data_IF_495538580236
#
_entry.id   IF_495538580236
#
_cell.length_a   1.000
_cell.length_b   1.000
_cell.length_c   1.000
_cell.angle_alpha   90.00
_cell.angle_beta   90.00
_cell.angle_gamma   90.00
#
_symmetry.space_group_name_H-M   'P 1'
#
loop_
_entity.id
_entity.type
_entity.pdbx_description
1 polymer ?
#
# COMPACT_ATOMS: atom_id res chain seq x y z
N UNK A 1 25.93 31.15 -27.81
CA UNK A 1 26.84 30.15 -27.87
C UNK A 1 26.09 29.63 -27.01
N UNK A 2 24.86 29.04 -26.79
CA UNK A 2 24.62 28.48 -25.17
C UNK A 2 24.48 27.15 -25.33
N UNK A 3 24.73 26.24 -24.30
CA UNK A 3 25.31 24.80 -23.99
C UNK A 3 24.21 24.42 -23.58
N UNK A 4 23.52 23.64 -24.58
CA UNK A 4 22.17 22.85 -24.10
C UNK A 4 22.83 21.40 -24.47
N UNK A 5 23.87 20.94 -23.69
CA UNK A 5 24.05 19.37 -23.37
C UNK A 5 24.16 18.80 -22.31
N UNK A 6 22.67 18.89 -21.54
CA UNK A 6 22.93 18.22 -19.93
C UNK A 6 21.75 17.85 -19.27
N UNK A 7 20.89 17.87 -20.23
CA UNK A 7 19.10 16.78 -19.87
C UNK A 7 18.89 15.92 -20.25
N UNK A 8 19.52 14.52 -20.37
CA UNK A 8 19.31 13.44 -21.27
C UNK A 8 20.07 12.53 -20.34
N UNK A 9 19.28 12.44 -19.22
CA UNK A 9 19.57 11.16 -18.37
C UNK A 9 18.38 10.37 -18.30
N UNK A 10 17.74 9.97 -18.98
CA UNK A 10 16.92 9.27 -19.21
C UNK A 10 17.02 8.00 -19.05
N UNK A 11 17.04 6.90 -17.79
CA UNK A 11 17.40 5.93 -17.26
C UNK A 11 16.68 4.64 -18.31
N UNK A 12 17.34 4.60 -19.39
CA UNK A 12 16.95 3.45 -20.19
C UNK A 12 16.78 2.49 -19.46
N UNK A 13 15.20 2.06 -19.39
CA UNK A 13 14.63 0.35 -18.85
C UNK A 13 15.84 -0.64 -19.63
N UNK A 14 16.35 -1.83 -18.91
CA UNK A 14 17.18 -2.41 -19.26
C UNK A 14 16.07 -3.22 -20.51
N UNK A 15 16.51 -3.50 -21.68
CA UNK A 15 15.82 -4.07 -22.80
C UNK A 15 15.40 -5.41 -22.47
N UNK A 16 13.78 -5.52 -22.40
CA UNK A 16 13.45 -6.54 -22.23
C UNK A 16 13.51 -7.66 -23.19
N UNK A 17 14.64 -8.88 -22.62
CA UNK A 17 15.00 -9.82 -23.97
C UNK A 17 13.47 -10.80 -23.40
N UNK A 18 13.91 -11.82 -24.57
CA UNK A 18 12.80 -12.82 -24.57
C UNK A 18 12.61 -13.55 -23.57
N UNK A 19 13.46 -14.27 -22.34
CA UNK A 19 13.77 -14.85 -21.37
C UNK A 19 12.56 -14.04 -20.05
N UNK A 20 13.27 -12.68 -20.00
CA UNK A 20 12.33 -11.62 -19.51
C UNK A 20 11.22 -11.36 -19.27
N UNK A 21 10.66 -11.80 -20.58
CA UNK A 21 9.20 -11.91 -20.98
C UNK A 21 8.49 -12.67 -20.76
N UNK A 22 9.25 -13.93 -20.98
CA UNK A 22 8.54 -14.89 -20.69
C UNK A 22 8.45 -15.02 -19.13
N UNK A 23 9.88 -15.40 -18.65
CA UNK A 23 9.32 -14.95 -17.16
C UNK A 23 7.94 -14.15 -16.50
N UNK A 24 7.80 -12.78 -17.06
CA UNK A 24 7.33 -12.36 -16.47
C UNK A 24 5.52 -13.06 -17.06
N UNK A 25 5.54 -13.41 -18.24
CA UNK A 25 3.96 -14.10 -18.31
C UNK A 25 3.66 -15.15 -17.52
N UNK A 26 4.74 -15.97 -17.05
CA UNK A 26 4.75 -17.10 -16.15
C UNK A 26 4.62 -16.51 -14.82
N UNK A 27 4.99 -15.47 -14.38
CA UNK A 27 5.47 -14.82 -13.03
C UNK A 27 3.57 -14.47 -12.62
N UNK A 28 2.93 -13.92 -13.87
CA UNK A 28 1.91 -13.22 -14.15
C UNK A 28 0.63 -14.38 -13.53
N UNK A 29 0.58 -15.08 -14.43
CA UNK A 29 0.27 -16.57 -14.18
C UNK A 29 0.08 -17.23 -13.25
N UNK A 30 1.35 -17.98 -12.68
CA UNK A 30 1.18 -17.85 -11.21
C UNK A 30 0.73 -16.71 -10.08
N UNK A 31 0.76 -16.12 -10.57
CA UNK A 31 0.62 -14.94 -9.15
C UNK A 31 -1.12 -14.74 -9.15
N UNK A 32 -1.42 -15.40 -10.55
CA UNK A 32 -2.77 -15.07 -10.96
C UNK A 32 -3.73 -16.48 -10.11
N UNK A 33 -2.39 -17.20 -9.76
CA UNK A 33 -3.06 -19.02 -9.41
C UNK A 33 -3.10 -18.80 -7.62
N UNK A 34 -1.59 -18.51 -7.59
CA UNK A 34 -1.53 -18.16 -6.09
C UNK A 34 -2.89 -17.21 -5.29
N UNK A 35 -3.52 -16.22 -6.08
CA UNK A 35 -4.53 -15.29 -5.66
C UNK A 35 -5.86 -15.77 -5.43
N UNK A 36 -6.07 -16.92 -6.52
CA UNK A 36 -7.25 -17.68 -6.69
C UNK A 36 -7.42 -18.94 -5.71
N UNK A 37 -6.38 -18.93 -5.09
CA UNK A 37 -6.48 -20.20 -4.48
C UNK A 37 -6.05 -20.04 -3.15
N UNK A 38 -5.35 -18.91 -2.45
CA UNK A 38 -5.17 -18.26 -1.35
C UNK A 38 -6.59 -17.40 -0.90
N UNK A 39 -7.36 -17.52 -1.82
CA UNK A 39 -8.48 -16.49 -2.17
C UNK A 39 -9.43 -17.68 -1.25
N UNK A 40 -9.58 -18.71 -1.42
CA UNK A 40 -10.12 -19.92 -0.80
C UNK A 40 -10.47 -19.73 0.86
N UNK A 41 -8.80 -20.33 1.39
CA UNK A 41 -9.29 -19.99 3.04
C UNK A 41 -9.66 -18.51 3.60
N UNK A 42 -9.25 -17.59 2.88
CA UNK A 42 -9.00 -16.28 3.19
C UNK A 42 -10.77 -16.06 3.12
N UNK A 43 -11.78 -16.47 2.10
CA UNK A 43 -12.96 -16.60 1.98
C UNK A 43 -13.21 -17.05 3.01
N UNK A 44 -13.15 -18.29 3.09
CA UNK A 44 -13.70 -19.41 4.35
C UNK A 44 -13.66 -18.67 6.01
N UNK A 45 -12.03 -17.98 5.64
CA UNK A 45 -12.04 -17.50 7.09
C UNK A 45 -13.20 -16.19 7.39
N UNK A 46 -13.45 -15.35 6.20
CA UNK A 46 -14.36 -14.44 6.24
C UNK A 46 -15.64 -14.73 6.55
N UNK A 47 -16.19 -15.54 6.07
CA UNK A 47 -17.68 -16.36 6.07
C UNK A 47 -17.84 -17.21 7.85
N UNK A 48 -16.55 -17.46 8.12
CA UNK A 48 -16.71 -17.76 9.61
C UNK A 48 -16.30 -16.61 10.56
N UNK A 49 -17.08 -15.81 10.48
CA UNK A 49 -16.59 -14.61 11.13
C UNK A 49 -14.93 -14.09 11.53
N UNK A 50 -14.19 -15.10 11.31
CA UNK A 50 -12.16 -15.55 12.23
C UNK A 50 -11.73 -14.53 10.77
N UNK A 51 -11.76 -13.09 10.70
CA UNK A 51 -11.19 -12.54 9.65
C UNK A 51 -9.55 -12.40 10.06
N UNK A 52 -8.82 -12.24 11.09
CA UNK A 52 -7.98 -12.51 11.69
C UNK A 52 -7.03 -13.51 11.09
N UNK A 53 -7.79 -14.87 10.77
CA UNK A 53 -7.07 -15.88 10.00
C UNK A 53 -6.55 -15.70 8.26
N UNK A 54 -6.89 -14.55 8.01
CA UNK A 54 -5.93 -14.39 6.67
C UNK A 54 -4.87 -13.49 6.69
N UNK A 55 -4.29 -13.43 7.95
CA UNK A 55 -3.17 -12.82 7.77
C UNK A 55 -2.06 -13.80 7.61
N UNK A 56 -1.77 -15.30 7.94
CA UNK A 56 -0.72 -16.08 7.99
C UNK A 56 -0.96 -16.55 6.85
N UNK A 57 -2.22 -16.22 5.83
CA UNK A 57 -2.69 -16.44 3.92
C UNK A 57 -1.77 -15.50 3.49
N UNK A 58 -2.18 -14.50 3.70
CA UNK A 58 -1.80 -13.12 3.16
C UNK A 58 -0.58 -12.55 3.00
N UNK A 59 0.38 -13.29 4.16
CA UNK A 59 1.84 -13.33 4.11
C UNK A 59 2.18 -14.86 2.93
N UNK A 60 1.58 -16.04 3.58
CA UNK A 60 2.05 -16.83 2.20
C UNK A 60 1.58 -16.47 0.84
N UNK A 61 0.88 -16.22 0.22
CA UNK A 61 0.30 -15.36 -0.92
C UNK A 61 0.78 -14.30 -1.01
N UNK A 62 1.73 -13.57 -0.71
CA UNK A 62 2.76 -12.26 -1.08
C UNK A 62 4.18 -12.70 -0.59
N UNK A 63 4.24 -14.02 0.19
CA UNK A 63 5.66 -14.36 -0.01
C UNK A 63 6.12 -15.55 -1.50
N UNK A 64 4.98 -16.27 -2.20
CA UNK A 64 4.84 -16.81 -3.41
C UNK A 64 5.12 -15.73 -3.90
N UNK A 65 4.43 -14.76 -4.58
CA UNK A 65 4.27 -13.98 -5.40
C UNK A 65 6.11 -13.28 -5.38
N UNK A 66 5.88 -12.63 -4.61
CA UNK A 66 7.53 -11.91 -4.76
C UNK A 66 8.42 -12.91 -4.83
N UNK A 67 8.71 -13.97 -4.11
CA UNK A 67 9.99 -15.35 -4.68
C UNK A 67 9.75 -15.59 -6.40
N UNK A 68 8.50 -15.89 -6.49
CA UNK A 68 7.97 -15.53 -7.95
C UNK A 68 8.22 -15.24 -9.10
N UNK A 69 8.03 -13.70 -8.67
CA UNK A 69 8.54 -12.27 -9.49
C UNK A 69 9.90 -12.17 -8.94
N UNK A 70 10.88 -12.36 -8.39
CA UNK A 70 12.22 -12.64 -8.14
C UNK A 70 12.33 -10.51 -7.14
N UNK A 71 11.42 -10.72 -6.57
CA UNK A 71 11.48 -8.96 -6.24
C UNK A 71 12.45 -9.12 -4.93
N UNK A 72 13.23 -8.29 -4.94
CA UNK A 72 13.96 -7.50 -3.98
C UNK A 72 13.65 -6.79 -3.25
N UNK A 73 13.31 -6.96 -2.20
CA UNK A 73 11.99 -6.25 -1.40
C UNK A 73 13.31 -5.61 -0.13
N UNK A 74 13.74 -4.26 0.36
CA UNK A 74 13.81 -3.66 1.45
C UNK A 74 13.07 -2.89 2.51
N UNK A 75 13.17 -2.82 3.66
CA UNK A 75 12.59 -1.95 4.48
C UNK A 75 13.21 -0.71 5.20
N UNK A 76 13.22 0.46 5.56
CA UNK A 76 13.84 1.05 6.10
C UNK A 76 12.65 1.65 7.54
N UNK A 77 13.46 2.42 8.91
CA UNK A 77 12.22 2.91 9.55
C UNK A 77 12.06 2.23 10.18
N UNK A 78 12.02 0.57 10.39
CA UNK A 78 11.42 0.01 11.22
C UNK A 78 11.16 0.83 13.01
N UNK A 79 12.21 1.36 13.28
CA UNK A 79 12.28 1.74 14.64
C UNK A 79 11.70 2.80 14.87
N UNK A 80 10.94 3.27 14.20
CA UNK A 80 9.65 4.46 14.27
C UNK A 80 8.55 4.10 14.38
N UNK A 81 8.40 2.74 14.69
CA UNK A 81 7.02 2.09 15.08
C UNK A 81 7.49 1.22 16.36
N UNK A 82 8.70 1.17 17.35
CA UNK A 82 8.86 1.07 18.34
C UNK A 82 7.79 2.09 19.30
N UNK A 83 7.21 0.92 20.38
CA UNK A 83 6.62 1.87 21.84
C UNK A 83 4.69 2.22 21.11
N UNK A 84 4.54 1.75 19.34
CA UNK A 84 3.02 2.41 19.01
C UNK A 84 2.41 1.06 19.06
N UNK A 85 1.53 1.13 19.85
CA UNK A 85 1.13 0.39 19.74
C UNK A 85 -0.54 0.31 18.31
N UNK A 86 -0.80 1.22 17.97
CA UNK A 86 -1.25 1.65 16.48
C UNK A 86 -1.32 2.04 15.77
N UNK A 87 -1.35 2.72 14.60
CA UNK A 87 -1.23 3.93 13.74
C UNK A 87 -1.44 3.52 12.68
N UNK A 88 -1.69 4.68 11.80
CA UNK A 88 -2.36 4.79 10.30
C UNK A 88 -0.91 4.89 9.86
N UNK A 89 -0.76 4.13 8.14
CA UNK A 89 -0.21 4.47 7.35
C UNK A 89 -0.16 5.40 6.46
N UNK A 90 0.32 6.40 5.85
CA UNK A 90 0.17 7.29 5.25
C UNK A 90 1.16 7.31 3.82
N UNK A 91 0.53 6.55 2.82
CA UNK A 91 1.23 6.16 1.70
C UNK A 91 1.14 6.66 0.04
N UNK A 92 2.18 6.73 -0.64
CA UNK A 92 1.73 6.60 -2.22
C UNK A 92 1.07 5.23 -2.66
N UNK A 93 0.88 5.80 -4.09
CA UNK A 93 0.37 4.76 -4.41
C UNK A 93 0.43 4.61 -6.10
N UNK A 94 1.86 3.35 -6.70
CA UNK A 94 1.97 3.57 -7.89
C UNK A 94 1.45 2.08 -8.71
N UNK A 95 1.29 1.16 -7.36
CA UNK A 95 0.44 -0.13 -8.30
C UNK A 95 -0.13 -1.28 -7.19
N UNK A 96 -0.56 -1.99 -7.71
CA UNK A 96 -1.38 -3.29 -6.96
C UNK A 96 -0.22 -3.69 -6.00
N UNK A 97 1.22 -3.93 -6.44
CA UNK A 97 2.25 -4.22 -5.88
C UNK A 97 2.42 -3.74 -4.31
N UNK A 98 1.96 -2.51 -4.55
CA UNK A 98 1.75 -1.80 -3.09
C UNK A 98 1.08 -2.20 -2.06
N UNK A 99 0.26 -3.11 -2.06
CA UNK A 99 -0.94 -3.73 -1.15
C UNK A 99 0.16 -4.84 -0.25
N UNK A 100 0.85 -5.35 -2.01
CA UNK A 100 1.35 -6.93 -1.65
C UNK A 100 2.88 -6.44 -0.62
N UNK A 101 3.04 -5.79 -1.25
CA UNK A 101 4.53 -4.80 -0.43
C UNK A 101 4.33 -4.70 1.09
N UNK A 102 3.17 -4.19 1.43
CA UNK A 102 2.97 -3.60 2.59
C UNK A 102 2.10 -4.82 3.49
N UNK A 103 1.45 -6.02 2.91
CA UNK A 103 1.22 -7.15 3.41
C UNK A 103 2.45 -7.81 3.81
N UNK A 104 3.37 -7.89 2.96
CA UNK A 104 4.67 -8.53 2.96
C UNK A 104 5.55 -8.08 3.95
N UNK A 105 6.19 -6.56 4.25
CA UNK A 105 7.21 -6.10 4.40
C UNK A 105 6.70 -5.18 6.24
N UNK A 106 5.64 -5.01 6.39
CA UNK A 106 4.74 -4.26 7.76
C UNK A 106 4.95 -5.48 8.54
N UNK A 107 5.36 -4.97 10.03
CA UNK A 107 5.22 -6.10 11.34
C UNK A 107 3.53 -5.90 11.77
N UNK A 108 2.71 -7.44 11.95
CA UNK A 108 2.10 -7.23 12.35
C UNK A 108 1.04 -6.71 11.42
N UNK A 109 -0.41 -6.81 12.11
CA UNK A 109 -2.01 -6.94 10.84
C UNK A 109 -1.70 -5.75 10.35
N UNK A 110 -2.12 -5.30 9.24
CA UNK A 110 -2.54 -4.24 8.24
C UNK A 110 -4.11 -4.33 7.90
N UNK A 111 -4.72 -3.56 7.74
CA UNK A 111 -6.43 -3.12 7.09
C UNK A 111 -5.77 -2.14 6.72
N UNK A 112 -6.23 -2.28 4.84
CA UNK A 112 -6.64 -1.12 4.56
C UNK A 112 -7.60 -0.34 3.94
N UNK A 113 -7.66 0.77 3.81
CA UNK A 113 -8.98 2.04 3.54
C UNK A 113 -9.24 1.78 2.31
N UNK A 114 -10.69 1.33 1.59
CA UNK A 114 -10.63 0.64 0.26
C UNK A 114 -12.31 1.70 -0.38
N UNK A 115 -11.73 2.39 -1.26
CA UNK A 115 -13.28 2.47 -1.87
C UNK A 115 -14.23 1.50 -2.20
N UNK A 116 -15.61 1.78 -1.60
CA UNK A 116 -16.69 1.42 -2.17
C UNK A 116 -16.76 0.12 -3.22
N UNK A 117 -15.86 1.04 -4.55
CA UNK A 117 -16.36 0.23 -5.73
C UNK A 117 -15.77 -0.92 -5.82
N UNK A 118 -14.45 -1.23 -4.62
CA UNK A 118 -14.01 -2.99 -4.60
C UNK A 118 -15.05 -3.99 -4.08
N UNK A 119 -16.34 -3.81 -3.85
CA UNK A 119 -16.93 -4.54 -3.27
C UNK A 119 -17.78 -5.21 -4.42
N UNK A 120 -17.71 -4.44 -5.47
CA UNK A 120 -18.36 -4.59 -6.76
C UNK A 120 -17.28 -5.90 -7.19
N UNK A 121 -16.21 -6.26 -6.87
CA UNK A 121 -15.73 -7.28 -7.42
C UNK A 121 -16.21 -8.82 -6.78
N UNK A 122 -17.00 -10.03 -7.03
CA UNK A 122 -17.51 -11.11 -6.43
C UNK A 122 -16.15 -11.08 -5.63
N UNK A 123 -16.84 -12.29 -4.60
CA UNK A 123 -15.81 -13.35 -3.44
C UNK A 123 -14.55 -12.27 -2.99
N UNK A 124 -13.97 -11.35 -3.79
CA UNK A 124 -12.70 -10.87 -3.21
C UNK A 124 -13.23 -9.25 -2.88
N UNK A 125 -14.33 -8.66 -2.96
CA UNK A 125 -14.78 -7.58 -2.14
C UNK A 125 -15.13 -8.02 -0.98
N UNK A 126 -16.44 -9.09 -0.78
CA UNK A 126 -16.94 -9.62 0.21
C UNK A 126 -15.75 -9.67 1.31
N UNK A 127 -14.77 -10.49 1.02
CA UNK A 127 -13.74 -11.43 1.51
C UNK A 127 -12.67 -10.00 2.17
N UNK A 128 -12.53 -9.27 1.36
CA UNK A 128 -12.08 -7.93 1.71
C UNK A 128 -12.79 -6.72 3.04
N UNK A 129 -14.17 -7.19 2.87
CA UNK A 129 -14.96 -5.98 3.68
C UNK A 129 -14.88 -7.26 5.36
N UNK A 130 -15.05 -8.22 4.84
CA UNK A 130 -15.10 -9.26 6.38
C UNK A 130 -13.99 -9.76 6.84
N UNK A 131 -12.84 -9.18 6.48
CA UNK A 131 -11.60 -9.84 6.79
C UNK A 131 -10.81 -8.22 7.71
N UNK A 132 -11.80 -7.36 7.79
CA UNK A 132 -11.24 -6.23 8.80
C UNK A 132 -10.84 -4.83 8.04
N UNK A 133 -11.19 -5.07 6.68
CA UNK A 133 -10.67 -4.00 5.98
C UNK A 133 -11.46 -2.62 6.30
N UNK A 134 -11.53 -1.32 5.97
CA UNK A 134 -12.45 -0.66 5.81
C UNK A 134 -12.34 0.33 4.80
N UNK A 135 -13.79 -0.02 4.31
CA UNK A 135 -14.56 0.37 3.23
C UNK A 135 -15.40 1.72 3.52
N UNK A 136 -14.66 2.54 2.66
CA UNK A 136 -14.95 4.15 2.73
C UNK A 136 -16.04 4.46 1.22
N UNK A 137 -17.19 4.82 1.71
CA UNK A 137 -18.10 5.75 1.24
C UNK A 137 -18.05 7.36 1.24
N UNK A 138 -18.60 8.53 0.43
CA UNK A 138 -17.86 9.60 0.65
C UNK A 138 -19.23 10.15 1.40
N UNK A 139 -20.09 9.34 1.67
CA UNK A 139 -21.14 9.66 2.73
C UNK A 139 -21.81 8.84 3.84
N UNK A 140 -20.14 8.46 4.40
CA UNK A 140 -20.64 7.92 5.99
C UNK A 140 -19.08 7.80 6.34
N UNK A 141 -18.72 9.01 6.73
CA UNK A 141 -17.89 9.21 7.10
C UNK A 141 -17.78 8.63 8.94
N UNK A 142 -18.80 8.98 9.58
CA UNK A 142 -18.91 8.27 10.79
C UNK A 142 -18.54 6.56 10.79
N UNK A 143 -18.78 5.70 9.87
CA UNK A 143 -18.92 4.30 9.63
C UNK A 143 -17.64 4.07 9.67
N UNK A 144 -16.79 5.30 8.54
CA UNK A 144 -15.40 4.96 8.68
C UNK A 144 -14.18 5.17 10.13
N UNK A 145 -15.08 6.07 10.72
CA UNK A 145 -14.15 6.31 12.40
C UNK A 145 -14.72 5.07 13.23
N UNK A 146 -15.76 4.39 13.26
CA UNK A 146 -16.04 3.15 13.67
C UNK A 146 -15.43 2.03 13.69
N UNK A 147 -15.35 1.85 12.33
CA UNK A 147 -13.72 0.52 11.42
C UNK A 147 -12.84 0.77 12.01
N UNK A 148 -12.28 1.90 12.08
CA UNK A 148 -11.23 2.65 12.48
C UNK A 148 -10.78 2.78 13.83
N UNK A 149 -11.73 2.98 14.65
CA UNK A 149 -11.82 2.31 16.15
C UNK A 149 -11.82 1.09 16.49
N UNK A 150 -12.84 0.38 15.75
CA UNK A 150 -12.74 -1.12 16.12
C UNK A 150 -11.39 -1.63 15.55
N UNK A 151 -10.73 -1.77 14.67
CA UNK A 151 -9.52 -1.98 14.19
C UNK A 151 -8.13 -1.61 15.49
N UNK A 152 -8.74 -0.30 15.60
CA UNK A 152 -7.65 -0.53 16.88
C UNK A 152 -7.62 -0.91 17.80
N UNK A 153 -8.94 -0.75 18.47
CA UNK A 153 -8.96 -2.32 19.57
C UNK A 153 -8.60 -3.48 19.48
N UNK A 154 -8.77 -4.19 18.16
CA UNK A 154 -7.76 -5.50 17.88
C UNK A 154 -6.42 -4.93 17.65
N UNK A 155 -5.62 -4.20 17.55
CA UNK A 155 -4.50 -3.98 17.51
C UNK A 155 -3.95 -3.83 16.25
N UNK A 156 -4.90 -3.72 14.88
CA UNK A 156 -4.32 -3.75 13.89
C UNK A 156 -3.67 -2.16 13.22
N UNK A 157 -3.45 -2.34 12.48
CA UNK A 157 -2.74 -0.92 11.75
C UNK A 157 -3.55 -0.14 10.55
N UNK A 158 -3.62 0.68 10.66
CA UNK A 158 -4.58 1.11 9.11
C UNK A 158 -3.07 1.61 7.77
N UNK A 159 -3.49 1.31 6.91
CA UNK A 159 -2.97 1.51 5.63
C UNK A 159 -4.18 2.52 4.32
N UNK A 160 -3.77 3.75 4.69
CA UNK A 160 -4.07 4.80 3.66
C UNK A 160 -3.48 5.12 2.16
N UNK A 161 -3.31 5.11 1.26
CA UNK A 161 -3.03 5.34 0.39
C UNK A 161 -3.53 6.94 -0.34
N UNK A 162 -2.72 7.57 -0.02
CA UNK A 162 -3.44 9.24 0.34
C UNK A 162 -3.52 9.79 -1.11
N UNK A 163 -3.04 9.79 -1.95
CA UNK A 163 -3.28 10.07 -3.69
C UNK A 163 -4.40 9.46 -3.80
N UNK A 164 -5.21 8.59 -3.42
CA UNK A 164 -6.70 7.71 -3.85
C UNK A 164 -6.60 7.29 -5.28
N UNK A 165 -5.84 7.41 -6.33
CA UNK A 165 -5.57 6.59 -7.23
C UNK A 165 -4.06 6.70 -7.69
N UNK A 166 -3.87 5.61 -8.56
CA UNK A 166 -2.44 5.33 -9.33
C UNK A 166 -2.41 6.00 -10.19
N UNK A 167 -1.03 6.67 -10.40
CA UNK A 167 -0.52 7.54 -11.56
C UNK A 167 0.53 6.61 -12.05
N UNK A 168 0.36 6.82 -13.51
CA UNK A 168 1.25 6.19 -14.39
C UNK A 168 2.42 6.97 -14.61
N UNK A 169 3.35 7.99 -14.03
CA UNK A 169 3.98 9.19 -13.64
C UNK A 169 5.20 8.15 -12.42
N UNK A 170 6.13 8.80 -12.28
CA UNK A 170 7.47 8.73 -11.20
C UNK A 170 7.20 10.03 -10.22
N UNK A 171 6.04 10.51 -10.47
CA UNK A 171 5.96 11.71 -9.03
C UNK A 171 5.21 11.59 -7.77
N UNK A 172 4.94 11.39 -6.81
CA UNK A 172 4.05 11.48 -5.96
C UNK A 172 3.22 12.77 -5.90
N UNK A 173 1.68 12.33 -6.39
CA UNK A 173 0.62 13.32 -6.32
C UNK A 173 0.17 13.53 -5.11
N UNK A 174 -0.70 15.11 -5.12
CA UNK A 174 -1.13 15.70 -4.07
C UNK A 174 -1.85 14.88 -3.13
N UNK A 175 -1.62 14.79 -1.52
CA UNK A 175 -2.72 13.96 -0.67
C UNK A 175 -3.77 14.42 -0.42
N UNK A 176 -4.67 13.43 -0.11
CA UNK A 176 -5.85 13.88 0.44
C UNK A 176 -6.26 13.98 1.54
N UNK A 177 -6.92 14.61 2.66
CA UNK A 177 -6.86 14.62 3.95
C UNK A 177 -7.58 13.45 4.77
N UNK A 178 -8.53 12.40 3.95
CA UNK A 178 -8.94 11.65 4.52
C UNK A 178 -7.89 10.42 5.74
N UNK A 179 -6.68 10.72 5.25
CA UNK A 179 -5.93 9.80 6.65
C UNK A 179 -5.84 10.92 7.51
N UNK A 180 -5.14 12.38 7.54
CA UNK A 180 -5.03 12.85 8.62
C UNK A 180 -6.60 13.40 9.34
N UNK A 181 -7.96 13.41 8.77
CA UNK A 181 -8.99 13.37 9.33
C UNK A 181 -9.35 12.31 9.90
N UNK A 182 -8.67 10.94 9.52
CA UNK A 182 -8.78 9.34 10.27
C UNK A 182 -8.33 9.76 11.87
N UNK A 183 -6.81 9.97 11.39
CA UNK A 183 -6.29 9.94 12.42
C UNK A 183 -6.12 11.09 13.24
N UNK A 184 -6.78 12.38 13.50
CA UNK A 184 -7.22 13.19 14.36
C UNK A 184 -8.42 12.60 15.17
N UNK A 185 -9.99 12.15 14.19
CA UNK A 185 -10.94 11.85 14.65
C UNK A 185 -10.63 10.40 15.82
N UNK A 186 -9.65 9.78 15.71
CA UNK A 186 -9.21 8.35 16.34
C UNK A 186 -8.40 8.53 16.78
N UNK A 187 -7.52 9.73 17.13
CA UNK A 187 -6.11 10.11 18.10
C UNK A 187 -5.13 8.76 17.80
N UNK A 188 -4.90 8.44 16.39
CA UNK A 188 -4.13 7.63 15.88
C UNK A 188 -2.89 8.13 15.23
N UNK A 189 -1.53 8.13 16.10
CA UNK A 189 -0.21 8.72 15.09
C UNK A 189 -0.41 8.25 13.65
N UNK A 190 -0.05 9.02 12.54
CA UNK A 190 0.33 9.12 11.69
C UNK A 190 2.11 8.50 11.46
N UNK A 191 2.50 7.43 10.34
CA UNK A 191 3.27 7.23 9.55
C UNK A 191 3.81 7.30 8.49
N UNK A 192 4.40 8.18 8.07
CA UNK A 192 4.36 8.41 6.35
C UNK A 192 4.91 7.19 5.81
N UNK A 193 4.52 6.84 5.02
CA UNK A 193 5.40 5.45 4.12
C UNK A 193 5.80 5.70 2.96
N UNK A 194 6.78 5.84 2.05
CA UNK A 194 6.87 5.70 0.93
C UNK A 194 7.45 4.36 0.36
N UNK A 195 6.88 4.36 -1.04
CA UNK A 195 6.76 2.80 -1.49
C UNK A 195 7.34 3.19 -2.65
N UNK A 196 8.67 2.34 -3.32
CA UNK A 196 9.38 2.86 -4.59
C UNK A 196 9.36 1.66 -5.07
N UNK A 197 9.47 1.47 -6.18
CA UNK A 197 9.89 0.79 -7.40
C UNK A 197 8.86 -0.27 -7.29
N UNK A 198 7.60 -0.23 -7.56
CA UNK A 198 6.62 -1.10 -7.57
C UNK A 198 6.12 -0.83 -8.91
N UNK A 199 6.21 0.60 -8.99
CA UNK A 199 5.63 1.43 -10.79
C UNK A 199 6.22 0.38 -11.59
N UNK A 200 7.72 0.22 -11.56
CA UNK A 200 8.63 -0.39 -12.60
C UNK A 200 7.77 -2.03 -12.59
N UNK A 201 7.83 -2.17 -11.34
CA UNK A 201 7.58 -4.24 -11.49
C UNK A 201 6.23 -4.04 -12.31
N UNK A 202 5.23 -3.58 -12.22
CA UNK A 202 3.80 -3.55 -12.70
C UNK A 202 2.94 -2.31 -12.80
N UNK A 203 3.25 -1.53 -13.78
CA UNK A 203 2.61 -0.12 -14.20
C UNK A 203 1.63 -0.15 -14.09
N UNK A 204 0.65 1.07 -13.81
CA UNK A 204 -0.93 0.99 -14.22
C UNK A 204 -0.96 0.78 -15.67
N UNK A 205 -2.55 -0.42 -15.72
CA UNK A 205 -2.68 -0.97 -17.19
C UNK A 205 -2.20 -1.85 -17.47
N UNK A 206 -0.71 -2.12 -17.08
CA UNK A 206 -0.39 -3.50 -17.70
C UNK A 206 -0.93 -4.70 -16.90
N UNK A 207 -0.49 -5.80 -17.99
CA UNK A 207 -1.44 -7.25 -17.67
C UNK A 207 -0.22 -7.96 -16.93
N UNK A 208 0.47 -7.73 -16.97
CA UNK A 208 1.95 -8.61 -16.52
C UNK A 208 2.94 -7.76 -15.77
N UNK A 209 3.64 -8.71 -14.82
CA UNK A 209 4.89 -7.82 -14.44
C UNK A 209 6.07 -8.09 -14.75
N UNK A 210 6.90 -7.09 -14.78
CA UNK A 210 8.23 -7.11 -15.02
C UNK A 210 9.56 -7.62 -14.03
N UNK A 211 9.60 -9.03 -14.13
CA UNK A 211 9.89 -9.84 -13.07
C UNK A 211 11.46 -9.00 -12.69
N UNK A 212 12.15 -9.28 -11.37
CA UNK A 212 13.73 -9.05 -11.20
C UNK A 212 13.76 -7.42 -10.24
N UNK A 213 12.38 -6.45 -10.50
CA UNK A 213 12.54 -5.54 -9.62
C UNK A 213 13.32 -5.38 -8.00
N UNK A 214 13.26 -4.31 -7.96
CA UNK A 214 13.96 -4.04 -6.51
C UNK A 214 12.62 -2.98 -5.68
N UNK A 215 12.20 -3.12 -4.55
CA UNK A 215 11.01 -2.65 -4.34
C UNK A 215 11.77 -2.18 -2.86
N UNK A 216 11.19 -1.03 -2.56
CA UNK A 216 11.76 -0.09 -0.87
C UNK A 216 10.58 0.38 -0.23
N UNK A 217 10.51 -0.01 1.25
CA UNK A 217 9.53 0.56 2.18
C UNK A 217 10.30 1.34 2.70
N UNK A 218 10.34 2.67 2.96
CA UNK A 218 10.98 3.81 4.27
C UNK A 218 9.98 4.51 4.49
N UNK A 219 10.07 4.15 5.83
CA UNK A 219 9.24 4.67 6.83
C UNK A 219 9.91 6.20 7.65
N UNK A 220 8.88 6.51 7.91
CA UNK A 220 9.22 8.01 8.50
C UNK A 220 9.18 8.48 9.67
N UNK A 221 9.55 9.39 10.30
CA UNK A 221 8.98 9.40 11.90
C UNK A 221 7.30 9.48 12.26
N UNK A 222 7.01 9.05 13.64
CA UNK A 222 5.57 9.29 13.38
C UNK A 222 5.21 10.87 13.77
N UNK A 223 3.85 11.27 13.22
CA UNK A 223 3.18 12.32 13.51
C UNK A 223 2.24 12.04 14.20
N UNK A 224 2.48 12.47 15.92
CA UNK A 224 1.29 12.88 16.64
C UNK A 224 0.43 13.61 16.52
N UNK A 225 -1.41 12.80 16.67
CA UNK A 225 -1.92 13.67 16.79
C UNK A 225 -3.20 13.87 18.04
N UNK A 226 -2.19 14.09 18.90
CA UNK A 226 -3.11 13.95 20.07
C UNK A 226 -2.30 15.42 20.45
N UNK A 227 -3.98 16.19 20.55
CA UNK A 227 -4.26 17.35 20.86
C UNK A 227 -4.77 18.48 19.66
N UNK A 228 -4.49 17.38 17.97
CA UNK A 228 -5.15 18.55 16.71
C UNK A 228 -6.48 18.48 16.71
N UNK A 229 -6.84 19.11 16.27
CA UNK A 229 -8.13 19.02 16.04
C UNK A 229 -8.87 19.43 14.30
N UNK A 230 -9.72 19.59 14.01
CA UNK A 230 -10.72 19.17 12.60
C UNK A 230 -10.00 19.88 11.52
N UNK A 231 -9.81 21.52 12.57
CA UNK A 231 -8.97 22.22 11.36
C UNK A 231 -7.64 22.27 11.33
N UNK A 232 -7.07 20.82 11.87
CA UNK A 232 -5.07 20.60 11.17
C UNK A 232 -4.55 19.72 10.65
N UNK A 233 -6.08 19.00 9.80
CA UNK A 233 -6.23 18.06 8.81
C UNK A 233 -5.13 18.55 7.82
N UNK A 234 -5.46 19.88 7.12
CA UNK A 234 -4.71 20.31 5.94
C UNK A 234 -3.20 20.22 6.37
N UNK A 235 -2.73 20.88 7.74
CA UNK A 235 -1.55 20.65 8.09
C UNK A 235 -0.88 19.91 8.02
N UNK A 236 -1.77 18.82 8.71
CA UNK A 236 -1.13 17.42 8.71
C UNK A 236 -0.74 16.45 7.36
N UNK A 237 -1.97 16.99 6.30
CA UNK A 237 -1.76 16.34 5.06
C UNK A 237 -0.73 16.46 4.48
N UNK A 238 0.14 18.14 4.18
CA UNK A 238 1.08 18.71 4.06
C UNK A 238 2.56 18.11 4.49
N UNK A 239 2.08 17.81 5.80
CA UNK A 239 3.49 16.96 6.41
C UNK A 239 3.67 15.81 6.50
N UNK A 240 2.84 14.94 5.83
CA UNK A 240 2.79 13.60 5.25
C UNK A 240 2.91 13.59 4.01
N UNK A 241 2.70 14.35 3.37
CA UNK A 241 3.36 14.50 1.74
C UNK A 241 4.70 14.60 1.25
N UNK A 242 4.83 15.98 2.23
CA UNK A 242 6.57 15.99 2.44
C UNK A 242 7.27 15.41 2.93
N UNK A 243 6.64 14.34 4.15
CA UNK A 243 7.94 13.25 4.69
C UNK A 243 8.09 12.04 3.59
N UNK A 244 6.74 11.99 2.60
CA UNK A 244 6.93 10.47 2.03
C UNK A 244 7.59 11.49 0.87
N UNK A 245 7.53 12.56 -0.07
CA UNK A 245 8.28 13.07 -1.53
C UNK A 245 9.56 12.70 -0.81
N UNK A 246 10.07 13.54 0.47
CA UNK A 246 11.21 13.10 0.61
C UNK A 246 12.06 11.87 0.89
N UNK A 247 11.00 10.73 1.47
CA UNK A 247 11.57 9.33 1.13
C UNK A 247 11.62 9.15 0.17
N UNK A 248 10.67 8.92 -0.85
CA UNK A 248 10.51 8.74 -1.94
C UNK A 248 11.45 8.69 -2.75
N UNK A 249 12.26 7.62 -3.72
CA UNK A 249 13.18 7.16 -3.97
C UNK A 249 12.56 6.76 -5.70
N UNK A 250 12.40 7.92 -6.90
CA UNK A 250 12.57 7.25 -7.94
C UNK A 250 13.79 5.89 -8.63
N UNK A 251 12.62 5.01 -9.62
CA UNK A 251 13.54 3.74 -9.88
C UNK A 251 14.60 4.34 -10.50
N UNK A 252 15.58 3.91 -10.55
CA UNK A 252 16.35 4.12 -11.75
C UNK A 252 16.80 3.78 -12.78
#
# INVERSE_FOLDING_TARGET
MNDESSLSGAATLPRDNLLMRVWGVVATILSVLYTAICLIPAWTSARLGKGHWVTPVTRIWTWLIFRTCGIKDEIEGLEHLKGLDSFILVANHKSLVDILAVFRLMPGEVRFVAKREIMKVPVFGYTMANCGNIVIDRQSGGRAIRHALAAQREGYNICFFAEGHRFNDDLIHEFNDGAAWLAIATKQPCVPLAISGTGALMPRGSKFVRPGQRIRLSLGAPILTAGMRGGDRVELTQRLETAVRVMYRSTP
#
